data_IF_192752960697
#
_entry.id   IF_192752960697
#
_cell.length_a   1.000
_cell.length_b   1.000
_cell.length_c   1.000
_cell.angle_alpha   90.00
_cell.angle_beta   90.00
_cell.angle_gamma   90.00
#
_symmetry.space_group_name_H-M   'P 1'
#
loop_
_entity.id
_entity.type
_entity.pdbx_description
1 polymer ?
#
# COMPACT_ATOMS: atom_id res chain seq x y z
N UNK A 1 -22.98 -7.84 27.25
CA UNK A 1 -22.02 -6.68 27.92
C UNK A 1 -20.63 -6.78 26.77
N UNK A 2 -20.78 -5.54 26.41
CA UNK A 2 -20.03 -5.48 24.90
C UNK A 2 -19.16 -5.81 25.23
N UNK A 3 -18.42 -6.68 24.30
CA UNK A 3 -17.48 -7.02 23.64
C UNK A 3 -16.91 -6.58 22.47
N UNK A 4 -16.63 -5.20 22.58
CA UNK A 4 -16.06 -4.17 21.75
C UNK A 4 -14.99 -5.05 20.97
N UNK A 5 -14.30 -5.52 21.59
CA UNK A 5 -13.11 -6.69 20.88
C UNK A 5 -13.31 -7.80 21.00
N UNK A 6 -13.29 -8.39 19.88
CA UNK A 6 -13.56 -9.35 19.08
C UNK A 6 -12.24 -10.05 18.40
N UNK A 7 -11.52 -10.85 18.96
CA UNK A 7 -10.74 -11.22 18.41
C UNK A 7 -10.58 -11.86 17.10
N UNK A 8 -11.70 -12.70 17.00
CA UNK A 8 -11.95 -13.36 15.61
C UNK A 8 -12.08 -12.48 14.70
N UNK A 9 -12.65 -11.81 14.75
CA UNK A 9 -12.93 -9.94 13.56
C UNK A 9 -11.66 -9.69 13.46
N UNK A 10 -10.85 -9.66 14.77
CA UNK A 10 -9.49 -8.99 14.25
C UNK A 10 -8.94 -9.50 13.82
N UNK A 11 -8.21 -10.83 13.87
CA UNK A 11 -7.52 -12.01 13.17
C UNK A 11 -8.00 -12.15 12.04
N UNK A 12 -9.52 -12.01 11.30
CA UNK A 12 -9.76 -12.34 10.07
C UNK A 12 -9.58 -10.80 9.08
N UNK A 13 -9.57 -10.09 10.14
CA UNK A 13 -9.60 -8.39 8.84
C UNK A 13 -7.81 -8.02 9.26
N UNK A 14 -7.26 -8.60 10.09
CA UNK A 14 -5.60 -8.89 10.22
C UNK A 14 -5.35 -9.44 9.22
N UNK A 15 -5.11 -11.03 9.05
CA UNK A 15 -5.25 -11.83 7.69
C UNK A 15 -5.29 -10.97 6.37
N UNK A 16 -6.63 -10.29 6.29
CA UNK A 16 -6.98 -10.19 4.73
C UNK A 16 -6.23 -8.54 4.64
N UNK A 17 -5.99 -7.96 5.42
CA UNK A 17 -5.29 -6.74 5.17
C UNK A 17 -3.81 -6.83 4.96
N UNK A 18 -3.54 -7.78 5.94
CA UNK A 18 -1.88 -8.39 5.75
C UNK A 18 -1.80 -9.17 4.00
N UNK A 19 -2.70 -10.19 3.80
CA UNK A 19 -2.37 -10.37 2.33
C UNK A 19 -2.52 -9.07 1.40
N UNK A 20 -3.80 -8.62 1.75
CA UNK A 20 -3.75 -7.37 0.51
C UNK A 20 -2.37 -6.67 0.57
N UNK A 21 -2.44 -5.98 2.08
CA UNK A 21 -0.58 -4.82 1.86
C UNK A 21 0.18 -6.03 1.15
N UNK A 22 0.56 -7.43 0.99
CA UNK A 22 1.62 -7.68 0.73
C UNK A 22 2.90 -6.83 0.72
N UNK A 23 3.30 -6.89 2.18
CA UNK A 23 4.11 -5.98 2.68
C UNK A 23 5.98 -7.18 2.10
N UNK A 24 5.14 -8.09 2.47
CA UNK A 24 6.75 -9.23 2.35
C UNK A 24 6.60 -9.43 0.58
N UNK A 25 5.88 -9.49 -0.33
CA UNK A 25 5.82 -9.80 -1.57
C UNK A 25 6.60 -8.12 -2.36
N UNK A 26 6.15 -7.04 -1.50
CA UNK A 26 6.36 -5.79 -1.84
C UNK A 26 8.13 -5.62 -1.48
N UNK A 27 8.89 -5.86 -0.86
CA UNK A 27 10.12 -5.84 -0.22
C UNK A 27 11.23 -5.52 -1.44
N UNK A 28 11.22 -5.95 -2.36
CA UNK A 28 12.27 -5.72 -3.71
C UNK A 28 11.56 -4.37 -4.73
N UNK A 29 10.30 -3.86 -4.24
CA UNK A 29 9.36 -1.91 -4.42
C UNK A 29 10.68 -1.52 -3.66
N UNK A 30 10.07 -1.90 -2.26
CA UNK A 30 10.56 -0.86 -1.01
C UNK A 30 12.24 -0.68 -0.73
N UNK A 31 13.06 -1.88 -1.42
CA UNK A 31 14.90 -1.90 -1.83
C UNK A 31 14.99 -0.72 -3.12
N UNK A 32 14.46 -1.05 -4.49
CA UNK A 32 14.05 0.12 -5.15
C UNK A 32 14.26 1.36 -4.95
N UNK A 33 12.94 1.70 -4.02
CA UNK A 33 12.42 2.99 -3.74
C UNK A 33 13.54 3.54 -2.68
N UNK A 34 14.05 3.00 -1.83
CA UNK A 34 15.11 2.86 -1.15
C UNK A 34 16.28 3.72 -1.80
N UNK A 35 16.79 2.65 -3.01
CA UNK A 35 18.20 3.28 -3.65
C UNK A 35 18.02 4.75 -4.32
N UNK A 36 16.83 5.01 -4.63
CA UNK A 36 16.16 6.23 -5.67
C UNK A 36 16.17 7.04 -4.39
N UNK A 37 15.69 7.13 -3.09
CA UNK A 37 15.09 8.63 -1.94
C UNK A 37 16.81 8.37 -0.88
N UNK A 38 17.39 7.59 -1.48
CA UNK A 38 18.61 7.41 -0.09
C UNK A 38 17.87 6.97 0.99
N UNK A 39 17.11 7.55 1.94
CA UNK A 39 17.03 7.19 3.36
C UNK A 39 15.68 6.87 3.29
N UNK A 40 14.93 5.89 3.51
CA UNK A 40 13.46 5.51 4.08
C UNK A 40 13.19 6.03 5.44
N UNK A 41 12.59 7.15 6.00
CA UNK A 41 12.24 7.30 7.02
C UNK A 41 11.34 6.08 7.35
N UNK A 42 11.21 4.66 7.97
CA UNK A 42 10.83 3.76 7.89
C UNK A 42 9.35 3.79 8.64
N UNK A 43 9.91 4.57 10.27
CA UNK A 43 8.94 4.72 10.98
C UNK A 43 7.91 5.73 10.53
N UNK A 44 8.62 7.02 9.93
CA UNK A 44 7.27 7.76 9.21
C UNK A 44 6.64 7.18 8.24
N UNK A 45 6.82 6.78 7.16
CA UNK A 45 5.99 5.69 6.15
C UNK A 45 5.33 4.85 6.94
N UNK A 46 5.67 4.22 7.91
CA UNK A 46 4.64 3.22 8.54
C UNK A 46 3.13 4.16 9.48
N UNK A 47 3.87 4.64 10.06
CA UNK A 47 2.82 5.88 10.83
C UNK A 47 1.65 6.39 9.77
N UNK A 48 2.38 6.84 8.58
CA UNK A 48 1.53 7.77 7.66
C UNK A 48 0.76 6.78 6.76
N UNK A 49 0.99 5.37 6.44
CA UNK A 49 0.08 4.65 5.80
C UNK A 49 -1.12 4.14 6.92
N UNK A 50 -0.63 4.21 8.29
CA UNK A 50 -1.12 4.29 9.23
C UNK A 50 -2.68 5.01 9.58
N UNK A 51 -1.54 5.97 9.56
CA UNK A 51 -3.04 7.51 9.22
C UNK A 51 -3.58 7.25 8.21
N UNK A 52 -3.29 7.26 6.62
CA UNK A 52 -4.27 7.05 5.63
C UNK A 52 -5.32 6.02 6.17
N UNK A 53 -4.63 4.70 6.48
CA UNK A 53 -5.93 3.71 6.42
C UNK A 53 -7.22 3.82 7.52
N UNK A 54 -6.59 4.53 8.47
CA UNK A 54 -7.50 5.21 9.55
C UNK A 54 -8.04 5.78 9.48
N UNK A 55 -8.16 6.90 8.81
CA UNK A 55 -8.52 7.89 8.39
C UNK A 55 -9.56 7.78 7.09
N UNK A 56 -9.21 6.80 6.19
CA UNK A 56 -10.45 6.63 5.21
C UNK A 56 -10.96 5.17 5.75
N UNK A 57 -10.81 4.57 6.91
CA UNK A 57 -11.87 3.88 7.34
C UNK A 57 -12.85 4.31 7.85
N UNK A 58 -12.89 5.79 8.47
CA UNK A 58 -13.74 6.81 8.84
C UNK A 58 -14.97 7.89 7.73
N UNK A 59 -13.62 8.19 7.06
CA UNK A 59 -14.48 8.91 5.91
C UNK A 59 -14.21 8.84 4.33
N UNK A 60 -13.37 7.59 4.28
CA UNK A 60 -12.68 7.65 2.74
C UNK A 60 -14.59 7.89 2.08
N UNK A 61 -15.59 6.77 2.29
CA UNK A 61 -16.49 6.17 1.86
C UNK A 61 -17.33 7.81 1.51
N UNK A 62 -17.35 8.74 2.93
CA UNK A 62 -18.08 10.07 2.56
C UNK A 62 -17.07 10.91 1.99
N UNK A 63 -15.97 11.35 2.17
CA UNK A 63 -15.40 11.94 1.33
C UNK A 63 -15.30 11.90 -0.48
N UNK A 64 -15.24 10.63 -0.48
CA UNK A 64 -15.35 10.43 -2.29
C UNK A 64 -17.30 10.60 -2.66
N UNK A 65 -17.86 10.52 -1.51
CA UNK A 65 -19.51 10.54 -1.93
C UNK A 65 -19.30 12.05 -2.08
N UNK A 66 -18.69 13.33 -1.50
CA UNK A 66 -18.69 14.38 -1.48
C UNK A 66 -18.57 15.05 -2.72
N UNK A 67 -17.79 14.60 -3.32
CA UNK A 67 -16.80 15.06 -4.66
C UNK A 67 -16.94 14.01 -5.65
N UNK A 68 -18.44 13.38 -5.49
CA UNK A 68 -18.91 12.40 -6.28
C UNK A 68 -18.15 11.31 -7.43
N UNK A 69 -17.46 10.80 -6.65
CA UNK A 69 -16.35 9.88 -6.42
C UNK A 69 -17.22 8.86 -5.96
N UNK A 70 -16.51 7.02 -6.55
CA UNK A 70 -17.00 5.94 -6.06
C UNK A 70 -15.63 5.39 -5.94
N UNK A 71 -15.73 4.48 -5.15
CA UNK A 71 -14.35 3.68 -4.54
C UNK A 71 -13.93 2.86 -5.78
N UNK A 72 -14.53 2.40 -6.81
CA UNK A 72 -13.67 1.79 -7.52
C UNK A 72 -13.27 2.62 -8.79
N UNK A 73 -13.96 3.93 -8.92
CA UNK A 73 -13.17 4.99 -9.70
C UNK A 73 -11.70 5.51 -8.91
N UNK A 74 -12.00 5.77 -7.30
CA UNK A 74 -10.81 5.74 -6.65
C UNK A 74 -9.27 4.72 -6.41
N UNK A 75 -9.98 3.21 -6.74
CA UNK A 75 -8.97 2.25 -7.20
C UNK A 75 -8.78 2.34 -8.65
N UNK A 76 -9.30 2.16 -9.47
CA UNK A 76 -8.51 2.48 -10.85
C UNK A 76 -7.67 3.84 -11.04
N UNK A 77 -7.44 5.03 -9.66
CA UNK A 77 -6.95 5.81 -10.02
C UNK A 77 -5.66 5.22 -9.33
N UNK A 78 -5.73 4.54 -8.11
CA UNK A 78 -4.70 3.98 -7.76
C UNK A 78 -3.69 2.93 -8.81
N UNK A 79 -4.82 2.04 -9.14
CA UNK A 79 -3.90 1.29 -10.28
C UNK A 79 -3.13 1.88 -11.35
N UNK A 80 -3.74 3.33 -11.44
CA UNK A 80 -2.68 4.23 -12.41
C UNK A 80 -1.52 4.41 -11.96
N UNK A 81 -1.00 4.55 -10.92
CA UNK A 81 -0.24 5.24 -9.71
C UNK A 81 0.74 4.16 -9.87
N UNK A 82 0.43 3.14 -9.68
CA UNK A 82 0.90 1.59 -9.13
C UNK A 82 1.53 1.00 -10.74
N UNK A 83 0.83 1.33 -11.97
CA UNK A 83 0.99 1.01 -13.41
C UNK A 83 2.57 1.80 -13.47
N UNK A 84 2.55 3.43 -13.27
CA UNK A 84 3.44 3.85 -13.40
C UNK A 84 4.74 4.05 -12.52
N UNK A 85 4.63 3.40 -11.58
CA UNK A 85 5.81 2.82 -10.51
C UNK A 85 6.42 1.80 -10.96
N UNK A 86 5.85 0.75 -11.30
CA UNK A 86 6.13 -0.61 -12.39
C UNK A 86 6.61 -0.38 -13.48
N UNK A 87 6.35 0.97 -14.28
CA UNK A 87 7.00 1.32 -15.64
C UNK A 87 8.52 1.76 -15.36
N UNK A 88 8.52 2.53 -13.77
CA UNK A 88 9.82 3.46 -13.59
C UNK A 88 10.37 1.98 -13.03
N UNK A 89 10.25 1.24 -12.12
CA UNK A 89 11.34 -0.41 -12.14
C UNK A 89 11.56 -0.77 -13.34
N UNK A 90 10.70 -0.89 -14.60
CA UNK A 90 11.48 -1.77 -15.60
C UNK A 90 12.55 -1.16 -16.18
N UNK A 91 11.53 0.30 -16.69
CA UNK A 91 12.71 0.87 -17.86
C UNK A 91 13.83 2.01 -16.61
N UNK A 92 14.16 1.45 -15.64
CA UNK A 92 15.16 1.89 -14.67
C UNK A 92 14.89 3.81 -15.20
N UNK A 93 13.89 4.75 -15.31
CA UNK A 93 13.42 5.85 -15.01
C UNK A 93 13.20 6.55 -14.17
N UNK A 94 13.12 7.72 -13.77
CA UNK A 94 12.35 8.45 -12.89
C UNK A 94 11.12 9.25 -13.63
N UNK A 95 9.93 8.76 -13.16
CA UNK A 95 8.79 9.58 -13.29
C UNK A 95 8.50 10.74 -12.08
N UNK A 96 8.37 10.41 -11.07
CA UNK A 96 8.06 11.06 -9.61
C UNK A 96 9.33 11.92 -9.63
N UNK A 97 9.22 12.85 -9.33
CA UNK A 97 10.06 14.17 -9.02
C UNK A 97 9.62 15.17 -7.91
N UNK A 98 10.17 14.52 -6.68
CA UNK A 98 9.76 15.36 -5.92
C UNK A 98 10.37 16.51 -5.82
N UNK A 99 10.67 17.69 -5.63
CA UNK A 99 11.21 18.93 -5.64
C UNK A 99 11.84 18.95 -3.98
N UNK A 100 11.00 18.21 -3.12
CA UNK A 100 11.40 18.22 -1.83
C UNK A 100 11.79 16.71 -1.34
N UNK A 101 13.59 16.62 -1.23
CA UNK A 101 13.97 15.37 -0.38
C UNK A 101 13.48 14.90 0.71
N UNK A 102 12.90 15.62 1.65
CA UNK A 102 12.29 14.70 2.69
C UNK A 102 10.68 13.84 2.75
N UNK A 103 10.46 13.94 1.68
CA UNK A 103 8.58 13.48 1.56
C UNK A 103 8.70 12.79 0.42
N UNK A 104 9.77 12.56 -0.43
CA UNK A 104 10.25 11.83 -1.60
C UNK A 104 10.11 9.90 -0.95
N UNK A 105 10.55 10.24 -0.01
CA UNK A 105 10.67 8.98 0.82
C UNK A 105 9.75 8.19 1.51
N UNK A 106 8.52 8.84 1.62
CA UNK A 106 7.45 8.47 2.52
C UNK A 106 6.16 8.46 1.75
N UNK A 107 6.10 8.96 1.03
CA UNK A 107 4.76 9.26 0.26
C UNK A 107 4.27 8.20 -0.46
N UNK A 108 5.41 7.80 -1.76
CA UNK A 108 5.15 6.66 -2.27
C UNK A 108 4.86 5.22 -1.81
N UNK A 109 5.69 4.98 -1.00
CA UNK A 109 5.70 4.22 0.33
C UNK A 109 4.44 3.80 1.01
N UNK A 110 3.84 5.11 1.70
CA UNK A 110 2.57 5.08 2.43
C UNK A 110 1.23 5.11 1.56
N UNK A 111 1.36 5.65 0.28
CA UNK A 111 0.43 6.01 -0.40
C UNK A 111 1.18 5.91 -1.94
N UNK A 112 0.91 4.96 -3.26
CA UNK A 112 -0.55 3.95 -2.76
C UNK A 112 0.63 2.64 -2.54
N UNK A 113 1.63 2.57 -2.24
CA UNK A 113 2.22 1.28 -2.30
C UNK A 113 1.08 0.13 -0.98
N UNK A 114 1.53 1.05 0.10
CA UNK A 114 0.88 0.31 1.51
C UNK A 114 -0.61 0.33 1.60
N UNK A 115 -1.24 1.74 1.83
CA UNK A 115 -2.80 2.29 2.02
C UNK A 115 -3.25 3.06 0.43
N UNK A 116 -3.01 1.59 -0.69
CA UNK A 116 -2.96 1.56 -1.80
C UNK A 116 -4.66 0.97 -1.56
N UNK A 117 -5.10 1.64 -3.22
CA UNK A 117 -6.38 1.40 -3.79
C UNK A 117 -6.84 -0.33 -3.21
N UNK A 118 -6.19 -0.95 -3.13
CA UNK A 118 -7.13 -2.57 -2.88
C UNK A 118 -6.43 -2.69 -1.47
N UNK A 119 -5.83 -1.69 -0.73
CA UNK A 119 -5.92 -1.74 0.85
C UNK A 119 -7.34 -1.08 1.06
N UNK A 120 -7.95 0.30 0.77
CA UNK A 120 -8.50 1.32 0.77
C UNK A 120 -10.00 0.60 0.30
N UNK A 121 -10.24 -0.03 -0.14
CA UNK A 121 -11.49 -0.46 -0.79
C UNK A 121 -11.89 -2.14 0.45
N UNK A 122 -10.75 -2.68 0.37
CA UNK A 122 -10.71 -3.96 1.65
C UNK A 122 -10.97 -3.17 2.82
N UNK A 123 -10.78 -2.28 3.29
CA UNK A 123 -11.37 -1.33 4.32
C UNK A 123 -12.81 -1.06 4.78
N UNK A 124 -13.58 -0.56 3.10
CA UNK A 124 -14.95 -0.44 3.16
C UNK A 124 -15.62 -1.81 3.23
N UNK A 125 -14.99 -2.72 2.88
CA UNK A 125 -15.55 -3.97 2.46
C UNK A 125 -15.39 -4.58 3.99
N UNK A 126 -14.86 -4.48 4.64
CA UNK A 126 -14.13 -4.97 6.56
C UNK A 126 -15.40 -4.33 7.21
N UNK A 127 -15.71 -3.42 6.88
CA UNK A 127 -16.37 -2.03 7.50
C UNK A 127 -17.64 -2.51 7.32
N UNK A 128 -18.13 -3.29 6.87
CA UNK A 128 -19.67 -3.97 6.33
C UNK A 128 -19.92 -4.90 6.79
N UNK A 129 -19.06 -5.51 7.64
CA UNK A 129 -18.78 -6.92 8.21
C UNK A 129 -18.38 -7.36 10.00
N UNK A 130 -17.66 -5.72 9.96
CA UNK A 130 -17.12 -6.15 11.18
C UNK A 130 -16.86 -4.41 12.21
N UNK A 131 -16.97 -4.98 13.39
CA UNK A 131 -16.59 -3.34 14.29
C UNK A 131 -15.44 -2.88 13.88
N UNK A 132 -15.87 -1.45 13.69
CA UNK A 132 -14.65 -0.41 13.42
C UNK A 132 -13.24 -0.26 14.11
N UNK A 133 -13.37 -0.74 15.43
CA UNK A 133 -12.36 -0.93 16.76
C UNK A 133 -11.40 -2.56 16.47
N UNK A 134 -12.10 -3.07 15.68
CA UNK A 134 -11.43 -4.08 15.89
C UNK A 134 -10.55 -4.35 14.06
N UNK A 135 -11.27 -3.23 13.34
CA UNK A 135 -10.57 -3.14 12.21
C UNK A 135 -9.30 -2.97 12.19
N UNK A 136 -9.63 -1.61 13.10
CA UNK A 136 -8.62 -0.47 13.93
C UNK A 136 -7.00 -1.24 14.22
N UNK A 137 -7.42 -2.20 15.33
CA UNK A 137 -6.83 -2.50 16.03
C UNK A 137 -5.63 -3.93 15.06
N UNK A 138 -6.82 -4.20 14.00
CA UNK A 138 -6.06 -5.38 12.76
C UNK A 138 -4.58 -4.51 11.98
N UNK A 139 -5.33 -3.12 11.71
CA UNK A 139 -4.71 -1.77 10.71
C UNK A 139 -3.61 -1.69 11.83
N UNK A 140 -3.62 -1.47 12.81
CA UNK A 140 -2.50 -1.19 13.78
C UNK A 140 -1.32 -2.21 13.80
N UNK A 141 -1.86 -3.65 14.29
CA UNK A 141 -1.32 -4.73 14.26
C UNK A 141 -0.11 -4.82 12.56
N UNK A 142 -0.90 -4.96 11.28
CA UNK A 142 -0.27 -4.86 10.25
C UNK A 142 0.70 -3.54 10.40
N UNK A 143 0.13 -2.41 10.74
CA UNK A 143 1.60 -1.48 10.62
C UNK A 143 3.00 -2.00 11.35
N UNK A 144 2.96 -2.33 12.85
CA UNK A 144 3.94 -2.83 12.80
C UNK A 144 4.33 -4.05 11.89
N UNK A 145 3.57 -4.69 11.29
CA UNK A 145 4.88 -5.66 10.48
C UNK A 145 5.11 -5.20 9.68
N UNK A 146 4.90 -4.11 8.67
CA UNK A 146 4.89 -2.94 7.83
C UNK A 146 6.44 -2.33 8.41
N UNK A 147 6.50 -1.62 9.50
CA UNK A 147 7.55 -1.22 9.98
C UNK A 147 9.04 -2.34 10.27
N UNK A 148 8.18 -3.31 10.57
CA UNK A 148 9.68 -4.07 10.48
C UNK A 148 9.84 -4.74 9.19
N UNK A 149 8.82 -5.06 8.06
CA UNK A 149 9.65 -5.03 6.80
C UNK A 149 10.75 -3.94 6.50
N UNK A 150 10.16 -2.65 6.19
CA UNK A 150 10.95 -1.46 6.51
C UNK A 150 11.84 -1.37 6.72
N UNK A 151 11.96 -1.48 8.10
CA UNK A 151 13.28 -1.87 8.80
C UNK A 151 14.49 -2.19 8.23
N UNK A 152 14.09 -3.64 8.10
CA UNK A 152 14.51 -4.91 7.72
C UNK A 152 14.83 -4.70 6.24
N UNK A 153 14.15 -3.52 5.34
CA UNK A 153 14.81 -3.64 4.09
C UNK A 153 16.50 -2.89 3.90
N UNK A 154 17.25 -2.48 5.02
CA UNK A 154 18.73 -2.32 5.09
C UNK A 154 19.60 -2.88 4.86
N UNK A 155 18.66 -4.22 5.38
CA UNK A 155 19.80 -5.36 5.78
C UNK A 155 19.38 -6.56 4.33
N UNK A 156 18.58 -6.42 3.84
CA UNK A 156 18.22 -6.86 3.05
C UNK A 156 18.92 -6.20 1.68
N UNK A 157 19.17 -4.99 1.38
CA UNK A 157 19.88 -4.44 0.58
C UNK A 157 21.23 -4.76 0.40
N UNK A 158 22.12 -5.09 1.65
CA UNK A 158 23.40 -5.75 1.83
C UNK A 158 23.29 -6.92 1.09
N UNK A 159 22.45 -7.62 1.26
CA UNK A 159 23.03 -9.06 1.13
C UNK A 159 22.51 -9.02 -0.63
N UNK A 160 21.60 -8.54 -1.13
CA UNK A 160 21.34 -8.59 -2.41
C UNK A 160 22.05 -8.52 -3.20
N UNK A 161 23.27 -7.33 -3.06
CA UNK A 161 24.12 -6.59 -3.88
C UNK A 161 23.69 -5.82 -4.95
N UNK A 162 24.15 -4.76 -5.56
CA UNK A 162 23.65 -3.99 -6.62
C UNK A 162 22.91 -4.24 -7.92
N UNK A 163 23.95 -5.33 -8.14
CA UNK A 163 23.73 -6.17 -9.33
C UNK A 163 22.10 -7.05 -9.01
N UNK A 164 22.25 -8.01 -8.15
CA UNK A 164 21.21 -8.80 -7.84
C UNK A 164 19.64 -8.12 -7.51
N UNK A 165 19.93 -6.45 -7.26
CA UNK A 165 18.56 -5.84 -7.12
C UNK A 165 17.93 -5.08 -7.89
N UNK A 166 19.05 -4.85 -9.13
CA UNK A 166 18.63 -4.42 -10.14
C UNK A 166 18.07 -5.35 -11.14
N UNK A 167 18.57 -7.16 -11.24
CA UNK A 167 17.79 -7.83 -11.71
C UNK A 167 15.86 -7.96 -10.79
N UNK A 168 16.15 -8.45 -9.61
CA UNK A 168 14.98 -8.31 -9.29
C UNK A 168 14.22 -7.14 -9.33
N UNK A 169 14.47 -6.30 -9.43
CA UNK A 169 13.77 -5.11 -9.45
C UNK A 169 13.29 -4.73 -10.96
N UNK A 170 13.67 -5.09 -11.75
CA UNK A 170 12.74 -5.62 -13.21
C UNK A 170 11.46 -6.74 -13.05
N UNK A 171 12.31 -7.71 -12.47
CA UNK A 171 11.24 -8.80 -12.24
C UNK A 171 10.24 -8.20 -11.84
N UNK A 172 10.25 -7.93 -10.41
CA UNK A 172 8.84 -7.42 -9.80
C UNK A 172 8.21 -6.16 -10.28
N UNK A 173 9.16 -5.37 -11.04
CA UNK A 173 8.23 -4.48 -11.96
C UNK A 173 6.89 -4.88 -12.43
N UNK A 174 7.48 -5.61 -13.50
CA UNK A 174 6.87 -6.78 -14.08
C UNK A 174 6.06 -7.84 -13.23
N UNK A 175 5.54 -8.03 -12.02
CA UNK A 175 4.46 -8.54 -11.26
C UNK A 175 3.77 -7.12 -10.93
N UNK A 176 4.42 -5.93 -9.91
CA UNK A 176 3.73 -5.21 -9.87
C UNK A 176 2.77 -4.53 -11.04
N UNK A 177 3.49 -4.53 -12.30
CA UNK A 177 2.27 -4.21 -13.45
C UNK A 177 1.10 -5.18 -13.67
N UNK A 178 1.63 -6.09 -13.40
CA UNK A 178 0.51 -7.34 -13.38
C UNK A 178 -0.80 -7.05 -12.51
N UNK A 179 -0.07 -6.59 -11.42
CA UNK A 179 -1.34 -6.65 -10.15
C UNK A 179 -2.18 -4.97 -10.75
N UNK A 180 -1.45 -3.98 -11.30
CA UNK A 180 -2.28 -2.53 -11.34
C UNK A 180 -3.07 -2.78 -12.63
N UNK A 181 -2.89 -4.07 -13.76
CA UNK A 181 -3.33 -4.20 -14.34
C UNK A 181 -4.67 -5.46 -13.61
N UNK A 182 -4.35 -5.95 -13.02
CA UNK A 182 -5.66 -7.14 -12.55
C UNK A 182 -6.39 -6.06 -12.13
N UNK A 183 -5.66 -4.91 -11.25
CA UNK A 183 -6.60 -3.95 -10.05
C UNK A 183 -7.20 -3.19 -11.75
N UNK A 184 -6.89 -2.71 -12.39
CA UNK A 184 -7.67 -1.67 -12.68
C UNK A 184 -8.87 -2.70 -14.27
N UNK A 185 -8.55 -3.80 -13.78
CA UNK A 185 -9.52 -4.70 -14.63
C UNK A 185 -10.22 -5.03 -14.07
N UNK A 186 -10.03 -4.98 -12.69
CA UNK A 186 -11.38 -5.61 -11.84
C UNK A 186 -12.65 -4.31 -11.55
N UNK A 187 -11.80 -3.08 -11.60
CA UNK A 187 -12.30 -2.36 -10.98
C UNK A 187 -13.07 -0.81 -11.93
N UNK A 188 -12.48 -1.57 -13.22
CA UNK A 188 -13.26 -0.48 -14.63
C UNK A 188 -14.20 -0.99 -14.92
N UNK A 189 -14.72 -2.33 -14.77
CA UNK A 189 -15.95 -2.40 -15.26
C UNK A 189 -16.93 -2.28 -14.01
N UNK A 190 -16.84 -1.96 -12.67
CA UNK A 190 -17.99 -1.48 -11.89
C UNK A 190 -18.02 0.03 -12.41
N UNK A 191 -17.73 0.87 -13.08
CA UNK A 191 -17.99 2.27 -14.01
C UNK A 191 -18.76 2.38 -15.09
N UNK A 192 -18.57 1.35 -15.77
CA UNK A 192 -19.77 0.75 -16.59
C UNK A 192 -20.99 0.21 -16.43
N UNK A 193 -21.45 -0.04 -15.02
CA UNK A 193 -22.82 -1.00 -14.61
C UNK A 193 -22.84 -0.52 -13.62
#
# INVERSE_FOLDING_TARGET
>A
MWKLLDAKQIFTAGMILFAVIDIIGSIPIIIDLRKKVGHIQSEKASVVAGVIMIVFLFVGKEILNLIGIDVNSFAVAGAFILFFLALEMILGITLYKDDEPETASVVPLAFPLIAGAGTLTTLVSLQAEYEAVNIIVAILINIIFVYIVLKSSTKMERVLGSQGISVIRKVFGVILLAIAVKLFATNIQSLFS
#
